data_IF_898491934023
#
_entry.id   IF_898491934023
#
_cell.length_a   1.000
_cell.length_b   1.000
_cell.length_c   1.000
_cell.angle_alpha   90.00
_cell.angle_beta   90.00
_cell.angle_gamma   90.00
#
_symmetry.space_group_name_H-M   'P 1'
#
loop_
_entity.id
_entity.type
_entity.pdbx_description
1 polymer ?
#
# COMPACT_ATOMS: atom_id res chain seq x y z
N UNK A 1 13.17 10.31 -9.78
CA UNK A 1 12.11 10.27 -9.53
C UNK A 1 11.50 8.58 -9.33
N UNK A 2 11.97 7.74 -10.59
CA UNK A 2 11.69 6.61 -10.40
C UNK A 2 11.72 5.77 -9.23
N UNK A 3 13.09 5.70 -8.52
CA UNK A 3 13.05 4.97 -7.53
C UNK A 3 12.19 5.45 -6.14
N UNK A 4 11.60 6.58 -5.80
CA UNK A 4 10.92 7.43 -5.01
C UNK A 4 9.52 6.54 -4.85
N UNK A 5 8.98 6.42 -6.51
CA UNK A 5 7.57 5.51 -6.56
C UNK A 5 7.62 4.20 -6.05
N UNK A 6 8.85 4.00 -6.63
CA UNK A 6 9.10 2.10 -6.59
C UNK A 6 9.22 1.90 -5.08
N UNK A 7 9.70 2.98 -4.29
CA UNK A 7 9.85 2.59 -2.60
C UNK A 7 8.60 2.88 -1.83
N UNK A 8 8.02 3.84 -2.65
CA UNK A 8 6.24 4.36 -1.88
C UNK A 8 5.45 3.02 -2.11
N UNK A 9 5.34 2.65 -3.35
CA UNK A 9 4.88 1.30 -3.67
C UNK A 9 5.11 0.29 -2.84
N UNK A 10 6.45 -0.17 -3.19
CA UNK A 10 6.88 -1.02 -2.17
C UNK A 10 6.47 -1.64 -0.41
N UNK A 11 6.49 -0.03 0.30
CA UNK A 11 6.27 0.15 1.58
C UNK A 11 4.52 0.42 1.35
N UNK A 12 3.86 0.68 0.85
CA UNK A 12 2.34 0.43 0.02
C UNK A 12 2.09 -0.89 0.91
N UNK A 13 2.29 -1.79 -0.81
CA UNK A 13 2.36 -3.05 -0.32
C UNK A 13 2.31 -3.94 0.59
N UNK A 14 3.62 -4.07 1.39
CA UNK A 14 3.92 -4.07 2.63
C UNK A 14 3.06 -3.98 3.76
N UNK A 15 2.75 -2.94 3.41
CA UNK A 15 2.15 -2.14 4.72
C UNK A 15 0.91 -3.05 4.96
N UNK A 16 0.27 -3.35 3.89
CA UNK A 16 -1.33 -3.99 3.90
C UNK A 16 -1.16 -5.22 3.40
N UNK A 17 0.30 -5.96 3.51
CA UNK A 17 0.27 -7.14 3.20
C UNK A 17 0.21 -8.42 4.26
N UNK A 18 -1.35 -9.18 4.28
CA UNK A 18 -1.34 -9.70 5.07
C UNK A 18 -0.61 -10.17 6.38
N UNK A 19 0.52 -10.71 5.83
CA UNK A 19 1.53 -11.18 6.47
C UNK A 19 2.48 -10.64 7.16
N UNK A 20 2.33 -9.21 6.64
CA UNK A 20 3.33 -7.90 7.07
C UNK A 20 2.14 -7.25 7.95
N UNK A 21 0.98 -6.89 7.91
CA UNK A 21 -0.07 -5.62 8.55
C UNK A 21 0.21 -5.95 9.74
N UNK A 22 0.48 -4.47 10.27
CA UNK A 22 1.21 -3.85 11.14
C UNK A 22 2.47 -4.36 11.87
N UNK A 23 3.18 -4.92 11.63
CA UNK A 23 4.94 -5.36 11.55
C UNK A 23 5.61 -4.14 11.32
N UNK A 24 6.05 -2.99 11.94
CA UNK A 24 6.02 -2.15 11.40
C UNK A 24 7.80 -2.55 10.85
N UNK A 25 8.52 -3.85 11.79
CA UNK A 25 9.83 -3.70 11.63
C UNK A 25 10.18 -4.48 10.00
N UNK A 26 8.72 -5.11 9.75
CA UNK A 26 8.77 -5.48 8.30
C UNK A 26 8.85 -4.45 6.74
N UNK A 27 8.48 -3.44 7.37
CA UNK A 27 8.58 -1.61 6.95
C UNK A 27 9.77 -1.13 6.31
N UNK A 28 9.78 -0.77 4.90
CA UNK A 28 10.98 0.37 4.66
C UNK A 28 10.54 1.79 5.16
N UNK A 29 11.47 2.23 5.84
CA UNK A 29 11.34 3.87 6.22
C UNK A 29 12.42 3.99 5.27
N UNK A 30 12.15 6.10 5.06
CA UNK A 30 12.66 6.33 4.40
C UNK A 30 13.07 7.88 5.43
N UNK A 31 14.41 8.24 5.13
CA UNK A 31 14.91 9.46 6.01
C UNK A 31 15.27 10.53 5.04
N UNK A 32 14.68 11.89 5.23
CA UNK A 32 14.01 12.13 6.45
C UNK A 32 12.26 11.70 6.41
N UNK A 33 11.35 11.71 6.81
CA UNK A 33 9.98 10.52 6.94
C UNK A 33 9.39 11.20 5.58
N UNK A 34 8.20 10.65 4.80
CA UNK A 34 7.33 11.09 3.66
C UNK A 34 6.43 11.86 4.25
N UNK A 35 6.42 12.69 3.34
CA UNK A 35 4.86 13.23 3.79
C UNK A 35 3.82 11.91 3.72
N UNK A 36 2.82 12.78 4.58
CA UNK A 36 1.19 11.93 4.91
C UNK A 36 0.53 11.80 4.08
N UNK A 37 0.32 12.20 2.78
CA UNK A 37 -0.26 12.01 1.48
C UNK A 37 0.39 10.93 0.69
N UNK A 38 1.73 10.40 0.91
CA UNK A 38 2.49 9.14 1.21
C UNK A 38 2.36 8.10 2.13
N UNK A 39 1.50 8.11 2.49
CA UNK A 39 0.60 7.42 3.61
C UNK A 39 -0.02 5.98 3.01
N UNK A 40 0.56 4.41 3.13
CA UNK A 40 0.14 3.45 2.86
C UNK A 40 -1.13 3.45 2.85
N UNK A 41 -1.69 3.82 3.71
CA UNK A 41 -3.60 4.52 3.64
C UNK A 41 -3.99 5.80 3.43
N UNK A 42 -3.22 6.02 3.10
CA UNK A 42 -4.13 6.87 1.73
C UNK A 42 -5.08 6.27 0.88
N UNK A 43 -5.80 6.83 0.61
CA UNK A 43 -7.02 6.36 -0.63
C UNK A 43 -6.40 5.95 -1.29
N UNK A 44 -5.86 7.18 -2.40
CA UNK A 44 -5.08 7.09 -3.88
C UNK A 44 -3.83 5.46 -3.35
N UNK A 45 -3.20 5.48 -2.76
CA UNK A 45 -2.44 4.15 -2.66
C UNK A 45 -3.46 2.92 -2.29
N UNK A 46 -4.24 3.50 -1.40
CA UNK A 46 -5.20 1.56 -1.45
C UNK A 46 -5.87 0.95 -2.83
N UNK A 47 -6.28 2.50 -3.72
CA UNK A 47 -7.36 2.07 -4.64
C UNK A 47 -6.01 1.73 -5.57
N UNK A 48 -4.73 2.16 -5.76
CA UNK A 48 -3.46 1.10 -6.86
C UNK A 48 -3.88 -0.02 -6.76
N UNK A 49 -3.37 0.07 -5.37
CA UNK A 49 -2.83 -1.42 -5.06
C UNK A 49 -3.96 -2.30 -4.95
N UNK A 50 -5.17 -1.97 -4.98
CA UNK A 50 -6.71 -2.76 -5.14
C UNK A 50 -6.77 -3.46 -6.02
N UNK A 51 -6.38 -1.99 -7.69
CA UNK A 51 -6.70 -2.62 -8.57
C UNK A 51 -5.73 -3.16 -8.95
N UNK A 52 -4.71 -3.43 -8.63
CA UNK A 52 -3.53 -4.22 -8.88
C UNK A 52 -3.43 -5.77 -8.61
N UNK A 53 -4.32 -5.35 -7.35
CA UNK A 53 -4.22 -7.41 -6.73
C UNK A 53 -5.26 -7.67 -7.41
N UNK A 54 -6.47 -6.75 -7.60
CA UNK A 54 -7.68 -7.58 -8.35
C UNK A 54 -7.52 -7.90 -9.43
N UNK A 55 -6.28 -7.12 -10.94
CA UNK A 55 -6.07 -7.96 -11.89
C UNK A 55 -5.54 -8.83 -11.82
N UNK A 56 -4.63 -9.13 -10.54
CA UNK A 56 -4.25 -10.46 -10.74
C UNK A 56 -4.75 -11.80 -9.60
N UNK A 57 -5.61 -11.36 -9.22
CA UNK A 57 -6.63 -12.42 -8.59
C UNK A 57 -6.55 -12.27 -6.91
N UNK A 58 -5.53 -11.79 -6.37
CA UNK A 58 -4.78 -11.71 -5.42
C UNK A 58 -5.30 -10.83 -3.59
N UNK A 59 -6.71 -10.14 -4.13
CA UNK A 59 -7.10 -9.47 -3.11
C UNK A 59 -7.05 -9.71 -1.88
N UNK A 60 -7.28 -10.89 -1.64
CA UNK A 60 -7.51 -11.94 -0.46
C UNK A 60 -6.51 -12.01 0.51
N UNK A 61 -5.01 -11.51 -0.56
CA UNK A 61 -3.69 -11.53 0.26
C UNK A 61 -3.21 -9.95 1.20
N UNK A 62 -4.13 -9.03 0.78
CA UNK A 62 -4.48 -7.97 1.24
C UNK A 62 -5.33 -7.05 2.09
N UNK A 63 -4.73 -6.40 3.84
CA UNK A 63 -5.75 -6.07 4.18
C UNK A 63 -5.73 -4.30 3.95
N UNK A 64 -7.38 -4.23 3.24
CA UNK A 64 -8.07 -2.53 2.89
C UNK A 64 -8.64 -2.16 4.01
N UNK A 65 -8.35 -0.31 3.91
CA UNK A 65 -9.55 -0.07 4.67
C UNK A 65 -10.65 0.21 4.22
N UNK A 66 -11.64 -0.12 4.57
CA UNK A 66 -13.38 -0.04 4.31
C UNK A 66 -13.90 1.03 3.54
N UNK A 67 -12.77 1.98 2.88
CA UNK A 67 -13.16 3.11 1.63
C UNK A 67 -12.66 2.89 0.24
N UNK A 68 -11.91 1.38 0.36
CA UNK A 68 -12.05 1.36 -1.44
C UNK A 68 -13.32 0.83 -1.83
N UNK A 69 -13.87 2.05 -2.53
CA UNK A 69 -14.86 2.02 -2.92
C UNK A 69 -14.88 0.78 -4.47
N UNK A 70 -15.26 0.16 -4.06
CA UNK A 70 -15.59 -1.05 -5.23
C UNK A 70 -16.32 -0.21 -6.10
N UNK A 71 -16.04 0.03 -7.36
CA UNK A 71 -16.52 0.36 -8.67
C UNK A 71 -17.16 -1.00 -9.54
N UNK A 72 -18.97 -0.89 -8.97
CA UNK A 72 -19.70 -1.69 -9.59
C UNK A 72 -19.35 -2.05 -11.25
#
# INVERSE_FOLDING_TARGET
MRLLLRFIFCRAVLSIFSPSFNKIECLPECMPCLPEVMSPMSSACQEVIFELANLFGVTNRFVFSNGAVLPH
#
